data_IF_988053230722
#
_entry.id   IF_988053230722
#
_cell.length_a   1.000
_cell.length_b   1.000
_cell.length_c   1.000
_cell.angle_alpha   90.00
_cell.angle_beta   90.00
_cell.angle_gamma   90.00
#
_symmetry.space_group_name_H-M   'P 1'
#
loop_
_entity.id
_entity.type
_entity.pdbx_description
1 polymer ?
#
# COMPACT_ATOMS: atom_id res chain seq x y z
N UNK A 1 3.38 -29.73 11.04
CA UNK A 1 3.14 -28.60 11.05
C UNK A 1 1.59 -28.25 10.59
N UNK A 2 1.04 -28.00 11.94
CA UNK A 2 -0.28 -28.29 11.92
C UNK A 2 -0.92 -26.83 10.85
N UNK A 3 -1.68 -27.51 9.80
CA UNK A 3 -2.20 -26.43 9.09
C UNK A 3 -4.06 -25.89 9.32
N UNK A 4 -4.06 -26.15 10.99
CA UNK A 4 -4.60 -25.24 11.49
C UNK A 4 -4.28 -23.96 12.18
N UNK A 5 -3.16 -24.14 12.20
CA UNK A 5 -2.55 -22.52 13.14
C UNK A 5 -1.67 -21.83 12.17
N UNK A 6 -1.45 -22.28 10.75
CA UNK A 6 -1.28 -21.19 9.56
C UNK A 6 -2.84 -20.58 8.93
N UNK A 7 -4.00 -21.31 9.20
CA UNK A 7 -5.17 -20.34 8.58
C UNK A 7 -5.21 -19.79 9.90
N UNK A 8 -5.14 -19.63 11.01
CA UNK A 8 -5.81 -19.13 12.27
C UNK A 8 -4.65 -17.23 11.80
N UNK A 9 -3.57 -17.91 11.70
CA UNK A 9 -2.60 -16.08 11.13
C UNK A 9 -2.91 -15.80 10.05
N UNK A 10 -2.92 -16.53 9.17
CA UNK A 10 -3.78 -15.85 7.79
C UNK A 10 -4.97 -14.72 8.43
N UNK A 11 -6.28 -15.72 8.88
CA UNK A 11 -7.28 -15.50 8.88
C UNK A 11 -6.78 -13.98 9.63
N UNK A 12 -6.02 -13.77 10.81
CA UNK A 12 -5.61 -12.54 11.65
C UNK A 12 -5.14 -11.75 10.36
N UNK A 13 -4.11 -11.96 9.45
CA UNK A 13 -3.54 -11.07 8.62
C UNK A 13 -4.25 -10.20 7.58
N UNK A 14 -5.83 -10.91 6.96
CA UNK A 14 -6.63 -10.43 6.55
C UNK A 14 -7.27 -9.65 7.51
N UNK A 15 -7.76 -9.75 8.51
CA UNK A 15 -8.57 -8.85 9.34
C UNK A 15 -8.29 -7.78 9.76
N UNK A 16 -6.56 -7.85 9.99
CA UNK A 16 -5.64 -6.55 10.08
C UNK A 16 -5.95 -5.60 8.57
N UNK A 17 -5.13 -6.53 7.59
CA UNK A 17 -5.35 -5.75 6.27
C UNK A 17 -6.40 -5.28 6.03
N UNK A 18 -7.73 -5.68 6.04
CA UNK A 18 -9.00 -5.27 6.04
C UNK A 18 -9.60 -3.91 6.64
N UNK A 19 -8.91 -3.86 7.94
CA UNK A 19 -9.24 -2.97 9.53
C UNK A 19 -8.30 -1.63 8.64
N UNK A 20 -7.23 -2.15 8.60
CA UNK A 20 -6.04 -0.57 8.16
C UNK A 20 -6.54 -0.21 6.45
N UNK A 21 -6.72 -0.80 5.46
CA UNK A 21 -7.81 -0.23 4.75
C UNK A 21 -9.21 0.44 4.54
N UNK A 22 -9.53 -0.05 5.45
CA UNK A 22 -11.20 0.74 5.35
C UNK A 22 -10.49 2.52 6.26
N UNK A 23 -9.21 2.12 7.12
CA UNK A 23 -8.75 3.42 7.79
C UNK A 23 -8.33 4.29 7.03
N UNK A 24 -7.50 3.60 6.41
CA UNK A 24 -6.42 4.32 4.94
C UNK A 24 -7.40 5.58 4.58
N UNK A 25 -8.65 5.84 3.44
CA UNK A 25 -9.14 6.96 3.40
C UNK A 25 -9.61 7.77 3.98
N UNK A 26 -9.72 7.44 5.34
CA UNK A 26 -10.44 8.79 6.50
C UNK A 26 -9.56 9.44 7.04
N UNK A 27 -7.96 8.74 6.81
CA UNK A 27 -6.69 9.74 7.38
C UNK A 27 -6.53 10.22 6.05
N UNK A 28 -6.53 9.53 5.16
CA UNK A 28 -6.19 10.81 3.73
C UNK A 28 -6.68 12.09 3.50
N UNK A 29 -8.30 11.62 3.82
CA UNK A 29 -9.19 12.99 4.05
C UNK A 29 -8.84 13.87 5.10
N UNK A 30 -8.30 13.57 6.10
CA UNK A 30 -8.02 14.19 7.21
C UNK A 30 -6.12 14.92 6.76
N UNK A 31 -5.32 14.28 5.84
CA UNK A 31 -4.23 14.93 5.59
C UNK A 31 -4.48 16.10 4.59
N UNK A 32 -5.35 16.01 3.82
CA UNK A 32 -6.25 17.36 2.35
C UNK A 32 -6.82 18.23 3.85
N UNK A 33 -7.65 17.81 4.64
CA UNK A 33 -7.55 18.89 5.90
C UNK A 33 -6.88 19.54 6.26
N UNK A 34 -5.29 18.94 6.51
CA UNK A 34 -4.03 19.44 7.11
C UNK A 34 -3.76 20.13 5.85
N UNK A 35 -3.97 20.47 4.69
CA UNK A 35 -2.98 21.16 3.59
C UNK A 35 -2.35 20.02 2.51
N UNK A 36 -2.39 18.58 2.85
CA UNK A 36 -1.56 18.09 1.82
C UNK A 36 -2.54 17.57 1.14
N UNK A 37 -2.32 16.90 -0.28
CA UNK A 37 -2.82 16.33 -1.28
C UNK A 37 -3.01 15.38 -1.51
N UNK A 38 -3.42 14.79 -2.96
CA UNK A 38 -3.51 13.45 -2.94
C UNK A 38 -1.71 12.58 -3.46
N UNK A 39 -1.01 13.42 -4.39
CA UNK A 39 0.06 13.36 -4.86
C UNK A 39 0.96 13.70 -3.76
N UNK A 40 1.20 14.48 -2.58
CA UNK A 40 2.07 14.45 -1.56
C UNK A 40 1.93 13.57 -0.15
N UNK A 41 0.62 12.81 -0.26
CA UNK A 41 0.23 12.07 0.85
C UNK A 41 0.79 10.39 -0.02
N UNK A 42 0.56 10.20 -1.07
CA UNK A 42 0.50 8.98 -1.75
C UNK A 42 2.56 9.26 -1.97
N UNK A 43 3.01 10.14 -2.24
CA UNK A 43 4.71 10.23 -2.19
C UNK A 43 5.47 9.67 -1.01
N UNK A 44 4.82 10.53 0.28
CA UNK A 44 5.25 10.11 1.81
C UNK A 44 4.78 8.49 2.05
N UNK A 45 3.48 7.94 1.85
CA UNK A 45 3.13 6.89 2.15
C UNK A 45 4.19 5.82 1.22
N UNK A 46 4.19 6.04 -0.06
CA UNK A 46 5.41 5.07 -0.57
C UNK A 46 6.86 4.65 -0.51
N UNK A 47 7.21 6.12 -0.02
CA UNK A 47 8.17 6.21 1.14
C UNK A 47 8.31 5.68 2.09
N UNK A 48 7.35 5.78 2.83
CA UNK A 48 8.02 5.17 4.32
C UNK A 48 7.73 3.86 4.06
N UNK A 49 6.76 3.02 2.86
CA UNK A 49 6.86 1.90 2.87
C UNK A 49 7.89 1.14 1.93
N UNK A 50 8.60 1.93 1.58
CA UNK A 50 9.48 1.68 0.84
C UNK A 50 11.16 1.12 1.86
N UNK A 51 10.88 2.55 2.60
CA UNK A 51 12.16 1.88 3.22
C UNK A 51 11.38 1.06 4.57
N UNK A 52 10.64 0.61 5.15
CA UNK A 52 9.99 -0.32 5.70
C UNK A 52 10.33 -1.45 5.24
N UNK A 53 10.04 -2.04 3.72
CA UNK A 53 10.40 -2.67 3.06
C UNK A 53 11.94 -3.11 3.04
N UNK A 54 12.76 -1.96 2.57
CA UNK A 54 14.12 -2.58 2.36
C UNK A 54 14.88 -2.87 3.66
N UNK A 55 14.40 -1.81 4.99
CA UNK A 55 14.86 -2.64 6.61
C UNK A 55 14.21 -4.24 6.68
N UNK A 56 12.72 -4.41 6.06
CA UNK A 56 12.91 -6.08 6.77
C UNK A 56 13.57 -6.68 5.78
N UNK A 57 13.84 -6.89 4.40
CA UNK A 57 14.77 -7.36 3.55
C UNK A 57 16.05 -7.14 4.10
N UNK A 58 16.97 -6.86 4.66
CA UNK A 58 18.01 -6.25 5.17
C UNK A 58 18.27 -7.30 6.42
N UNK A 59 16.93 -6.88 7.23
CA UNK A 59 16.75 -7.79 8.86
C UNK A 59 16.85 -9.46 8.30
N UNK A 60 16.08 -9.74 7.57
CA UNK A 60 15.92 -11.15 6.80
C UNK A 60 17.07 -11.58 5.92
N UNK A 61 18.15 -10.68 5.89
CA UNK A 61 19.46 -10.84 4.81
C UNK A 61 18.81 -11.96 3.78
N UNK A 62 17.69 -10.77 2.93
CA UNK A 62 17.29 -11.63 1.99
C UNK A 62 18.05 -10.61 0.02
N UNK A 63 18.42 -11.63 -0.61
CA UNK A 63 19.46 -10.99 -1.74
C UNK A 63 18.07 -9.61 -2.24
N UNK A 64 18.28 -8.41 -2.43
CA UNK A 64 18.09 -7.76 -3.45
C UNK A 64 18.26 -7.77 -4.98
N UNK A 65 19.00 -8.70 -5.33
CA UNK A 65 19.64 -8.66 -6.82
C UNK A 65 17.91 -9.32 -7.85
N UNK A 66 17.89 -8.50 -8.85
CA UNK A 66 17.09 -8.62 -9.42
C UNK A 66 17.43 -8.73 -10.80
N UNK A 67 16.46 -9.55 -11.66
CA UNK A 67 17.09 -10.06 -13.08
C UNK A 67 16.61 -8.33 -14.05
N UNK A 68 16.93 -8.30 -15.27
CA UNK A 68 16.54 -7.07 -15.69
C UNK A 68 14.99 -7.50 -15.98
N UNK A 69 14.83 -8.45 -16.54
CA UNK A 69 13.36 -8.81 -16.89
C UNK A 69 12.73 -8.58 -15.34
N UNK A 70 12.62 -8.94 -14.11
CA UNK A 70 11.95 -8.72 -13.20
C UNK A 70 12.04 -7.38 -12.88
N UNK A 71 13.28 -6.39 -13.17
CA UNK A 71 13.03 -4.88 -12.96
C UNK A 71 12.01 -4.15 -14.02
N UNK A 72 12.09 -5.16 -15.18
CA UNK A 72 10.50 -4.45 -15.91
C UNK A 72 9.22 -4.58 -15.58
N UNK A 73 9.40 -5.60 -15.13
CA UNK A 73 7.83 -6.64 -14.60
C UNK A 73 7.99 -5.22 -13.66
N UNK A 74 8.64 -5.35 -12.69
CA UNK A 74 8.16 -4.26 -10.84
C UNK A 74 7.87 -2.78 -11.38
N UNK A 75 8.19 -2.22 -12.69
CA UNK A 75 8.31 -1.11 -12.91
C UNK A 75 7.01 -0.67 -13.65
N UNK A 76 6.82 -2.20 -14.41
CA UNK A 76 5.10 -1.69 -15.57
C UNK A 76 4.52 -2.09 -14.09
N UNK A 77 4.35 -3.05 -13.44
CA UNK A 77 3.24 -3.23 -11.85
C UNK A 77 3.45 -2.40 -11.09
N UNK A 78 4.29 -1.78 -10.95
CA UNK A 78 4.63 -0.60 -9.60
C UNK A 78 4.06 0.67 -10.28
N UNK A 79 4.54 1.38 -11.12
CA UNK A 79 3.98 2.46 -12.33
C UNK A 79 2.58 2.35 -12.61
N UNK A 80 2.31 1.93 -13.46
CA UNK A 80 0.96 1.43 -14.26
C UNK A 80 -0.15 0.78 -13.47
N UNK A 81 0.24 -0.11 -12.80
CA UNK A 81 -0.64 -1.10 -12.02
C UNK A 81 -0.85 -0.57 -10.50
N UNK A 82 0.03 -0.22 -9.78
CA UNK A 82 -0.18 -0.03 -8.33
C UNK A 82 -0.36 1.66 -8.34
N UNK A 83 0.29 2.55 -9.07
CA UNK A 83 0.63 3.59 -8.40
C UNK A 83 -0.36 4.48 -9.29
N UNK A 84 -0.68 4.32 -10.51
CA UNK A 84 -1.83 4.70 -11.45
C UNK A 84 -2.90 4.62 -10.33
N UNK A 85 -3.43 3.09 -10.26
CA UNK A 85 -4.87 2.92 -9.96
C UNK A 85 -4.70 3.91 -8.38
N UNK A 86 -3.57 3.75 -7.63
CA UNK A 86 -3.30 4.80 -6.24
C UNK A 86 -3.77 6.20 -6.58
N UNK A 87 -3.15 6.36 -7.34
CA UNK A 87 -3.46 7.92 -7.99
C UNK A 87 -4.99 8.25 -7.80
N UNK A 88 -5.57 8.06 -8.91
CA UNK A 88 -6.90 8.38 -9.19
C UNK A 88 -7.79 7.67 -8.20
N UNK A 89 -7.42 6.85 -7.17
CA UNK A 89 -8.18 6.04 -6.39
C UNK A 89 -8.34 7.39 -5.54
N UNK A 90 -6.68 7.99 -4.52
CA UNK A 90 -6.52 9.36 -3.90
C UNK A 90 -6.94 10.50 -4.28
N UNK A 91 -7.21 11.03 -5.76
CA UNK A 91 -8.08 11.97 -6.38
C UNK A 91 -9.66 11.63 -6.10
N UNK A 92 -9.90 10.50 -6.08
CA UNK A 92 -10.99 10.20 -6.21
C UNK A 92 -11.98 10.81 -5.15
N UNK A 93 -11.27 10.45 -3.61
CA UNK A 93 -11.41 10.76 -2.16
C UNK A 93 -11.58 12.19 -2.28
N UNK A 94 -10.91 13.49 -3.14
CA UNK A 94 -11.88 14.64 -3.54
C UNK A 94 -13.02 15.16 -3.68
N UNK A 95 -13.46 14.43 -4.28
CA UNK A 95 -14.51 14.53 -5.05
C UNK A 95 -16.00 13.65 -4.17
N UNK A 96 -15.58 12.31 -3.86
CA UNK A 96 -16.77 11.08 -3.61
C UNK A 96 -16.18 10.98 -1.99
N UNK A 97 -17.26 10.49 -1.36
CA UNK A 97 -17.42 10.07 -0.14
C UNK A 97 -16.59 8.74 -0.34
N UNK A 98 -15.44 8.94 1.24
CA UNK A 98 -14.74 7.59 0.86
C UNK A 98 -15.28 6.15 1.03
N UNK A 99 -16.43 6.29 1.75
CA UNK A 99 -17.21 4.30 2.13
C UNK A 99 -17.63 4.75 0.11
N UNK A 100 -18.07 5.49 -0.61
CA UNK A 100 -18.38 5.37 -2.08
C UNK A 100 -16.96 4.95 -2.95
N UNK A 101 -16.02 5.85 -2.61
CA UNK A 101 -15.11 5.73 -3.57
C UNK A 101 -14.02 4.43 -3.43
N UNK A 102 -14.26 3.35 -2.24
CA UNK A 102 -13.92 2.02 -1.42
C UNK A 102 -14.69 1.06 -2.26
N UNK A 103 -15.91 1.39 -2.71
CA UNK A 103 -17.10 0.17 -2.71
C UNK A 103 -16.44 -0.59 -4.42
#
# INVERSE_FOLDING_TARGET
>A
MDKSSNKIKGIFYIAVASIAFGIMPILAKLAYKGGANPINTLALRFTFASIILFIYIKTKKLSLRVSKEQIKLILFMGVIGYSMTSILLFIAYNYIDVGIAGM
#
